data_IF_777183756505
#
_entry.id   IF_777183756505
#
_cell.length_a   1.000
_cell.length_b   1.000
_cell.length_c   1.000
_cell.angle_alpha   90.00
_cell.angle_beta   90.00
_cell.angle_gamma   90.00
#
_symmetry.space_group_name_H-M   'P 1'
#
loop_
_entity.id
_entity.type
_entity.pdbx_description
1 polymer ?
#
# COMPACT_ATOMS: atom_id res chain seq x y z
N UNK A 1 -25.28 -9.17 2.08
CA UNK A 1 -25.97 -9.85 2.35
C UNK A 1 -27.48 -8.96 1.92
N UNK A 2 -28.38 -9.45 1.15
CA UNK A 2 -29.58 -8.70 0.70
C UNK A 2 -30.48 -9.89 0.34
N UNK A 3 -30.38 -11.49 -0.13
CA UNK A 3 -30.99 -12.52 -0.25
C UNK A 3 -31.33 -13.12 0.66
N UNK A 4 -30.00 -13.39 1.62
CA UNK A 4 -29.76 -14.36 2.69
C UNK A 4 -30.91 -14.31 4.07
N UNK A 5 -31.16 -12.84 4.05
CA UNK A 5 -32.11 -12.45 4.81
C UNK A 5 -33.13 -11.08 4.82
N UNK A 6 -33.97 -11.50 4.21
CA UNK A 6 -35.55 -10.60 3.14
C UNK A 6 -36.12 -9.63 4.31
N UNK A 7 -36.03 -9.88 5.40
CA UNK A 7 -36.89 -9.18 6.42
C UNK A 7 -35.98 -8.21 7.01
N UNK A 8 -34.24 -8.09 6.69
CA UNK A 8 -33.78 -7.03 7.67
C UNK A 8 -33.86 -5.72 7.29
N UNK A 9 -33.90 -4.67 7.99
CA UNK A 9 -33.97 -3.42 7.09
C UNK A 9 -32.72 -2.84 6.54
N UNK A 10 -32.55 -2.54 5.46
CA UNK A 10 -31.83 -2.16 4.35
C UNK A 10 -31.43 -1.66 5.29
N UNK A 11 -29.81 -1.45 4.65
CA UNK A 11 -28.42 -0.82 5.78
C UNK A 11 -28.70 1.14 5.30
N UNK A 12 -28.62 1.90 6.64
CA UNK A 12 -28.69 3.28 6.34
C UNK A 12 -27.54 3.91 5.46
N UNK A 13 -28.11 5.10 4.22
CA UNK A 13 -27.28 5.38 3.70
C UNK A 13 -25.74 6.18 4.74
N UNK A 14 -26.44 6.45 6.22
CA UNK A 14 -25.08 6.77 6.82
C UNK A 14 -24.37 6.11 7.17
N UNK A 15 -24.79 4.85 7.18
CA UNK A 15 -24.15 3.72 7.35
C UNK A 15 -23.40 3.54 6.42
N UNK A 16 -23.48 2.89 5.45
CA UNK A 16 -23.15 3.29 4.21
C UNK A 16 -21.88 4.34 4.01
N UNK A 17 -22.02 5.21 3.99
CA UNK A 17 -20.98 6.14 4.13
C UNK A 17 -19.88 6.19 5.12
N UNK A 18 -20.23 5.61 6.58
CA UNK A 18 -19.59 5.46 7.43
C UNK A 18 -18.62 4.34 6.93
N UNK A 19 -19.44 3.40 6.55
CA UNK A 19 -18.05 2.05 6.42
C UNK A 19 -16.91 2.45 5.04
N UNK A 20 -17.72 3.21 3.99
CA UNK A 20 -16.79 4.02 3.02
C UNK A 20 -15.24 5.01 3.81
N UNK A 21 -15.72 5.69 4.31
CA UNK A 21 -14.74 6.74 5.40
C UNK A 21 -13.89 5.57 5.88
N UNK A 22 -14.30 4.58 6.54
CA UNK A 22 -13.41 3.73 7.49
C UNK A 22 -12.77 2.76 6.32
N UNK A 23 -12.98 2.19 5.35
CA UNK A 23 -12.37 2.02 4.16
C UNK A 23 -11.10 2.90 3.72
N UNK A 24 -11.26 3.88 3.28
CA UNK A 24 -10.18 4.80 2.44
C UNK A 24 -9.65 4.63 3.67
N UNK A 25 -9.74 5.64 5.02
CA UNK A 25 -8.89 5.60 5.99
C UNK A 25 -7.83 4.60 6.83
N UNK A 26 -8.45 3.11 6.73
CA UNK A 26 -7.39 1.82 7.08
C UNK A 26 -6.72 1.85 5.49
N UNK A 27 -7.24 2.04 4.30
CA UNK A 27 -6.19 1.75 3.08
C UNK A 27 -4.76 2.88 3.03
N UNK A 28 -5.31 3.96 3.91
CA UNK A 28 -4.18 4.97 3.77
C UNK A 28 -3.53 4.43 4.83
N UNK A 29 -3.55 4.39 6.26
CA UNK A 29 -2.86 3.99 7.17
C UNK A 29 -2.51 2.32 6.36
N UNK A 30 -3.09 1.40 5.92
CA UNK A 30 -1.57 0.33 5.40
C UNK A 30 -0.76 1.18 4.74
N UNK A 31 -1.50 1.53 3.86
CA UNK A 31 -0.11 2.60 2.80
C UNK A 31 0.52 3.23 3.01
N UNK A 32 0.42 3.76 4.45
CA UNK A 32 1.49 4.99 5.17
C UNK A 32 2.97 4.31 5.51
N UNK A 33 3.59 3.30 5.75
CA UNK A 33 4.69 2.79 5.33
C UNK A 33 5.63 2.45 4.30
N UNK A 34 4.68 2.44 3.74
CA UNK A 34 5.17 2.42 1.87
C UNK A 34 5.32 3.60 1.11
N UNK A 35 4.73 4.49 1.89
CA UNK A 35 5.29 5.85 1.23
C UNK A 35 6.22 6.90 1.94
N UNK A 36 6.45 6.35 3.37
CA UNK A 36 7.56 6.68 3.98
C UNK A 36 8.89 6.30 3.76
N UNK A 37 8.49 5.26 3.28
CA UNK A 37 9.86 4.09 3.18
C UNK A 37 10.27 4.39 1.14
N UNK A 38 9.79 5.16 0.70
CA UNK A 38 9.73 5.03 -0.90
C UNK A 38 10.89 5.87 -0.98
N UNK A 39 11.91 5.42 -1.54
CA UNK A 39 12.97 6.11 -1.74
C UNK A 39 13.52 6.17 -3.77
N UNK A 40 14.08 7.48 -3.70
CA UNK A 40 14.57 8.07 -5.49
C UNK A 40 16.17 7.50 -5.10
N UNK A 41 16.84 7.02 -6.29
CA UNK A 41 17.99 7.02 -6.14
C UNK A 41 18.50 6.55 -8.06
N UNK A 42 19.74 7.37 -8.42
CA UNK A 42 20.02 7.62 -9.39
C UNK A 42 21.14 6.31 -9.52
N UNK A 43 20.79 5.51 -10.24
CA UNK A 43 21.75 4.49 -10.34
C UNK A 43 22.27 4.22 -11.62
N UNK A 44 23.75 4.15 -11.94
CA UNK A 44 24.33 3.61 -13.18
C UNK A 44 24.43 2.57 -13.53
N UNK A 45 24.08 2.25 -14.55
CA UNK A 45 24.10 0.84 -15.33
C UNK A 45 25.15 0.73 -16.01
N UNK A 46 25.78 -0.96 -15.87
CA UNK A 46 26.77 -1.34 -16.72
C UNK A 46 26.50 -0.79 -18.28
N UNK A 47 25.86 -0.77 -18.89
CA UNK A 47 25.85 -0.07 -19.86
C UNK A 47 25.97 1.57 -20.70
N UNK A 48 26.54 2.13 -19.34
CA UNK A 48 26.83 3.59 -18.97
C UNK A 48 25.91 4.37 -19.49
N UNK A 49 24.57 3.80 -19.04
CA UNK A 49 23.75 4.81 -19.10
C UNK A 49 22.60 5.42 -17.35
N UNK A 50 23.06 6.57 -16.88
CA UNK A 50 21.94 7.04 -15.85
C UNK A 50 20.52 6.52 -15.53
N UNK A 51 19.86 6.21 -14.72
CA UNK A 51 17.80 5.89 -14.67
C UNK A 51 18.08 5.92 -13.21
N UNK A 52 16.83 7.14 -12.76
CA UNK A 52 16.22 7.41 -11.59
C UNK A 52 15.06 5.92 -11.29
N UNK A 53 15.60 5.45 -10.16
CA UNK A 53 15.26 4.02 -10.00
C UNK A 53 14.46 4.46 -8.61
N UNK A 54 12.76 4.38 -8.34
CA UNK A 54 12.47 4.13 -6.74
C UNK A 54 12.20 2.91 -6.46
N UNK A 55 12.60 2.86 -4.92
CA UNK A 55 12.53 1.62 -4.47
C UNK A 55 12.41 1.75 -3.09
N UNK A 56 12.22 0.47 -2.45
CA UNK A 56 11.38 0.80 -1.11
C UNK A 56 12.89 0.71 0.08
N UNK A 57 13.44 1.10 0.91
CA UNK A 57 14.44 1.55 1.79
C UNK A 57 13.29 1.03 3.13
N UNK A 58 13.65 -0.38 3.21
CA UNK A 58 12.87 -0.95 4.53
C UNK A 58 14.67 -0.49 5.87
N UNK A 59 13.99 -0.46 7.29
CA UNK A 59 15.06 -0.06 7.80
C UNK A 59 16.14 -1.24 8.08
N UNK A 60 15.67 -2.81 7.67
CA UNK A 60 16.54 -3.72 7.49
C UNK A 60 17.32 -3.55 6.08
N UNK A 61 17.32 -2.46 5.44
CA UNK A 61 18.08 -2.45 4.08
C UNK A 61 17.73 -2.02 2.57
N UNK A 62 18.02 -1.73 1.88
CA UNK A 62 17.51 -1.60 0.07
C UNK A 62 16.89 -2.67 0.05
N UNK A 63 15.73 -2.78 -0.98
CA UNK A 63 14.89 -3.93 -1.22
C UNK A 63 16.12 -5.01 -2.23
N UNK A 64 17.18 -4.19 -3.03
CA UNK A 64 17.95 -4.77 -3.80
C UNK A 64 18.97 -5.74 -2.87
N UNK A 65 19.18 -5.65 -1.75
CA UNK A 65 20.62 -5.91 -0.66
C UNK A 65 19.79 -6.66 0.53
N UNK A 66 18.38 -6.67 0.36
CA UNK A 66 17.48 -6.84 1.60
C UNK A 66 17.70 -8.53 2.19
N UNK A 67 18.01 -9.01 3.35
CA UNK A 67 18.60 -10.83 3.74
C UNK A 67 17.38 -11.36 3.98
N UNK A 68 16.19 -10.57 3.45
CA UNK A 68 14.69 -11.24 3.89
C UNK A 68 14.00 -11.71 2.74
N UNK A 69 14.62 -11.02 1.40
CA UNK A 69 14.33 -11.63 0.10
C UNK A 69 14.36 -12.81 -0.64
N UNK A 70 15.95 -13.20 0.01
CA UNK A 70 16.30 -14.43 0.00
C UNK A 70 16.15 -15.62 0.76
N UNK A 71 15.62 -15.62 1.55
CA UNK A 71 15.15 -16.51 2.76
C UNK A 71 13.58 -17.20 2.24
#
# INVERSE_FOLDING_TARGET
MAIMHPLKPRMSRSTTLNICVWIWVFSILLSFPNLLYSMTIVEEFPDGGSRVICFMFWPDGPSNESNQEYM
#
